data_IF_055466795106
#
_entry.id   IF_055466795106
#
_cell.length_a   1.000
_cell.length_b   1.000
_cell.length_c   1.000
_cell.angle_alpha   90.00
_cell.angle_beta   90.00
_cell.angle_gamma   90.00
#
_symmetry.space_group_name_H-M   'P 1'
#
loop_
_entity.id
_entity.type
_entity.pdbx_description
1 polymer ?
#
# COMPACT_ATOMS: atom_id res chain seq x y z
N UNK A 1 -53.46 -5.56 30.29
CA UNK A 1 -52.66 -5.37 29.09
C UNK A 1 -51.27 -5.41 29.43
N UNK A 2 -50.26 -6.42 29.49
CA UNK A 2 -48.63 -6.18 28.70
C UNK A 2 -48.33 -6.05 27.90
N UNK A 3 -47.51 -4.39 27.41
CA UNK A 3 -47.06 -3.97 26.39
C UNK A 3 -46.02 -4.78 25.88
N UNK A 4 -46.31 -5.23 24.64
CA UNK A 4 -44.79 -6.55 24.15
C UNK A 4 -43.31 -5.60 23.92
N UNK A 5 -42.24 -6.82 23.50
CA UNK A 5 -40.64 -6.46 23.62
C UNK A 5 -40.90 -5.09 22.99
N UNK A 6 -40.11 -4.37 23.52
CA UNK A 6 -39.88 -3.29 22.09
C UNK A 6 -38.52 -3.07 21.62
N UNK A 7 -38.22 -4.01 20.49
CA UNK A 7 -37.32 -4.15 19.20
C UNK A 7 -36.54 -2.86 19.45
N UNK A 8 -35.34 -3.44 20.42
CA UNK A 8 -34.00 -1.78 20.16
C UNK A 8 -33.37 -2.02 18.74
N UNK A 9 -34.09 -1.46 17.71
CA UNK A 9 -33.51 -1.38 16.70
C UNK A 9 -32.53 -0.06 16.92
N UNK A 10 -30.73 0.09 17.17
CA UNK A 10 -30.33 1.05 17.35
C UNK A 10 -29.09 0.95 16.41
N UNK A 11 -29.67 1.50 15.36
CA UNK A 11 -28.13 2.26 14.27
C UNK A 11 -27.04 1.19 14.03
N UNK A 12 -27.14 1.11 12.57
CA UNK A 12 -26.52 0.77 11.34
C UNK A 12 -24.83 1.62 12.22
N UNK A 13 -23.69 0.29 12.14
CA UNK A 13 -22.40 0.97 12.28
C UNK A 13 -22.21 1.40 10.38
N UNK A 14 -22.30 2.86 10.92
CA UNK A 14 -22.54 3.53 9.39
C UNK A 14 -20.95 4.42 9.75
N UNK A 15 -20.17 4.08 9.22
CA UNK A 15 -18.65 5.14 8.27
C UNK A 15 -18.88 6.52 8.96
N UNK A 16 -18.08 6.20 10.28
CA UNK A 16 -16.66 7.53 10.55
C UNK A 16 -15.70 7.05 9.68
N UNK A 17 -15.33 7.16 8.71
CA UNK A 17 -14.15 7.09 7.94
C UNK A 17 -14.35 8.59 7.68
N UNK A 18 -13.10 9.22 8.56
CA UNK A 18 -12.79 10.69 8.49
C UNK A 18 -12.13 10.78 7.40
N UNK A 19 -12.79 11.78 6.49
CA UNK A 19 -12.39 12.67 5.64
C UNK A 19 -10.70 12.49 5.07
N UNK A 20 -10.22 13.26 6.47
CA UNK A 20 -8.58 12.69 6.73
C UNK A 20 -8.19 11.31 6.54
N UNK A 21 -8.64 10.59 6.72
CA UNK A 21 -7.94 8.87 6.37
C UNK A 21 -7.76 8.40 5.51
N UNK A 22 -8.94 9.13 4.26
CA UNK A 22 -9.30 9.01 3.11
C UNK A 22 -8.18 10.13 2.02
N UNK A 23 -8.04 10.54 2.62
CA UNK A 23 -6.97 11.64 1.73
C UNK A 23 -5.62 11.13 2.14
N UNK A 24 -5.09 10.91 3.28
CA UNK A 24 -3.90 10.57 3.50
C UNK A 24 -4.00 9.06 3.30
N UNK A 25 -4.90 8.21 2.93
CA UNK A 25 -4.39 6.93 2.00
C UNK A 25 -4.01 7.23 0.58
N UNK A 26 -5.09 7.81 0.02
CA UNK A 26 -5.37 8.22 -1.19
C UNK A 26 -3.76 8.95 -1.78
N UNK A 27 -3.12 9.36 -1.08
CA UNK A 27 -1.91 10.45 -1.37
C UNK A 27 -0.65 9.35 -1.23
N UNK A 28 -0.86 8.21 -0.13
CA UNK A 28 0.29 6.91 -0.08
C UNK A 28 0.15 6.52 -0.64
N UNK A 29 -1.16 5.83 -1.56
CA UNK A 29 -1.24 5.35 -2.45
C UNK A 29 -0.69 5.74 -3.55
N UNK A 30 -1.20 7.24 -3.91
CA UNK A 30 -0.46 7.32 -5.22
C UNK A 30 1.14 8.06 -5.37
N UNK A 31 1.68 7.88 -4.47
CA UNK A 31 3.12 7.65 -3.30
C UNK A 31 3.38 6.51 -3.96
N UNK A 32 2.98 5.32 -3.40
CA UNK A 32 3.06 4.30 -4.22
C UNK A 32 3.20 3.65 -5.12
N UNK A 33 2.21 4.48 -5.67
CA UNK A 33 1.78 3.70 -7.53
C UNK A 33 2.84 4.51 -8.38
N UNK A 34 3.21 5.75 -8.11
CA UNK A 34 4.23 6.80 -8.50
C UNK A 34 5.70 5.93 -8.37
N UNK A 35 6.13 5.90 -6.95
CA UNK A 35 7.31 4.89 -7.21
C UNK A 35 7.29 3.59 -7.92
N UNK A 36 6.52 3.05 -7.36
CA UNK A 36 6.17 1.57 -8.12
C UNK A 36 6.76 1.42 -9.80
N UNK A 37 5.21 2.65 -10.45
CA UNK A 37 5.81 2.57 -11.79
C UNK A 37 7.41 3.21 -12.17
N UNK A 38 8.15 4.09 -11.28
CA UNK A 38 8.87 4.63 -12.11
C UNK A 38 10.19 3.45 -12.21
N UNK A 39 10.00 3.23 -11.26
CA UNK A 39 11.12 1.33 -10.60
C UNK A 39 10.52 -0.05 -11.43
N UNK A 40 9.45 0.09 -12.00
CA UNK A 40 9.00 -0.54 -13.10
C UNK A 40 9.61 -0.27 -14.52
N UNK A 41 10.01 0.81 -14.86
CA UNK A 41 10.27 1.43 -16.26
C UNK A 41 11.74 1.23 -16.06
N UNK A 42 12.18 2.23 -14.76
CA UNK A 42 13.89 2.01 -14.56
C UNK A 42 14.41 0.59 -14.82
N UNK A 43 13.40 -0.56 -14.11
CA UNK A 43 13.97 -1.71 -14.04
C UNK A 43 13.73 -2.34 -15.27
N UNK A 44 12.68 -2.62 -15.85
CA UNK A 44 12.56 -2.83 -17.36
C UNK A 44 13.82 -2.55 -18.20
N UNK A 45 14.00 -0.66 -18.50
CA UNK A 45 15.33 -1.26 -19.11
C UNK A 45 16.76 -1.46 -18.53
N UNK A 46 16.63 -1.41 -17.19
CA UNK A 46 18.21 -2.05 -16.60
C UNK A 46 18.43 -3.35 -16.77
N UNK A 47 17.35 -3.91 -17.05
CA UNK A 47 17.56 -5.71 -17.18
C UNK A 47 17.42 -5.32 -18.90
N UNK A 48 16.57 -4.90 -19.91
CA UNK A 48 16.85 -4.90 -21.23
C UNK A 48 18.50 -3.81 -21.66
N UNK A 49 18.90 -3.79 -21.16
CA UNK A 49 20.63 -3.49 -20.74
C UNK A 49 21.54 -3.99 -20.18
N UNK A 50 21.42 -5.34 -19.59
CA UNK A 50 21.87 -6.43 -19.18
C UNK A 50 22.51 -5.98 -18.04
N UNK A 51 22.49 -5.18 -17.57
CA UNK A 51 22.85 -4.76 -16.35
C UNK A 51 22.26 -5.14 -14.83
N UNK A 52 22.38 -6.11 -14.66
CA UNK A 52 21.95 -6.79 -13.08
C UNK A 52 22.51 -6.05 -12.04
N UNK A 53 23.40 -5.21 -11.77
CA UNK A 53 23.69 -4.65 -10.55
C UNK A 53 23.01 -3.64 -10.86
N UNK A 54 22.24 -2.75 -11.82
CA UNK A 54 21.16 -1.25 -11.62
C UNK A 54 20.21 -2.05 -11.07
N UNK A 55 20.05 -3.27 -12.05
CA UNK A 55 18.73 -3.44 -11.89
C UNK A 55 18.71 -4.30 -9.60
N UNK A 56 19.44 -4.64 -9.19
CA UNK A 56 19.86 -4.98 -7.61
C UNK A 56 19.55 -3.95 -7.03
N UNK A 57 20.05 -2.67 -7.41
CA UNK A 57 20.16 -1.43 -6.94
C UNK A 57 18.84 -0.86 -6.63
N UNK A 58 18.30 -1.32 -7.79
CA UNK A 58 16.53 -0.45 -7.91
C UNK A 58 15.87 -1.10 -7.59
N UNK A 59 15.83 -2.64 -7.02
CA UNK A 59 14.98 -3.62 -5.98
C UNK A 59 15.22 -3.04 -5.00
N UNK A 60 16.68 -3.20 -4.45
CA UNK A 60 16.73 -2.43 -2.83
C UNK A 60 16.49 -1.23 -3.05
N UNK A 61 16.48 -0.13 -3.56
CA UNK A 61 15.77 1.60 -3.61
C UNK A 61 14.22 1.01 -3.15
N UNK A 62 12.91 0.33 -4.05
CA UNK A 62 11.89 -0.08 -4.10
C UNK A 62 11.71 -0.72 -2.47
N UNK A 63 12.75 -1.48 -2.24
CA UNK A 63 12.49 -2.15 -0.93
C UNK A 63 12.34 -1.23 0.38
N UNK A 64 13.59 -0.46 0.13
CA UNK A 64 14.08 1.18 1.01
C UNK A 64 12.68 1.88 1.12
N UNK A 65 12.16 2.60 0.14
CA UNK A 65 11.29 3.64 -0.85
C UNK A 65 9.79 3.02 -0.07
N UNK A 66 9.73 1.27 -0.26
CA UNK A 66 8.25 0.95 0.54
C UNK A 66 8.18 0.88 2.02
N UNK A 67 9.92 0.54 2.91
CA UNK A 67 9.98 1.04 4.54
C UNK A 67 9.58 2.48 4.99
N UNK A 68 10.04 3.38 3.94
CA UNK A 68 9.83 4.47 4.35
C UNK A 68 8.31 5.14 4.32
N UNK A 69 7.61 4.91 2.86
CA UNK A 69 6.33 4.69 3.14
C UNK A 69 5.53 4.13 4.08
N UNK A 70 5.57 2.97 4.57
CA UNK A 70 4.83 2.44 5.62
C UNK A 70 5.18 3.16 7.08
N UNK A 71 6.47 3.58 7.28
CA UNK A 71 6.67 4.60 8.21
C UNK A 71 5.80 5.97 8.03
N UNK A 72 5.99 6.45 6.97
CA UNK A 72 4.88 7.78 7.00
C UNK A 72 3.40 7.39 7.38
N UNK A 73 3.15 6.53 6.55
CA UNK A 73 1.73 6.22 6.96
C UNK A 73 1.36 5.66 8.43
N UNK A 74 2.63 5.22 9.16
CA UNK A 74 2.52 5.02 10.79
C UNK A 74 2.33 6.17 11.31
N UNK A 75 3.25 7.34 10.74
CA UNK A 75 3.62 8.57 11.77
C UNK A 75 2.30 9.20 11.61
N UNK A 76 1.74 9.43 9.93
CA UNK A 76 0.06 10.21 9.74
C UNK A 76 -0.73 9.72 10.08
N UNK A 77 -0.93 8.27 10.27
CA UNK A 77 -2.24 7.48 11.03
C UNK A 77 -2.57 7.83 12.43
N UNK A 78 -3.57 8.67 12.82
CA UNK A 78 -3.24 8.75 14.25
C UNK A 78 -4.93 8.09 14.62
N UNK A 79 -5.69 7.29 13.99
CA UNK A 79 -6.68 6.63 14.26
C UNK A 79 -6.23 4.85 15.23
N UNK A 80 -7.32 4.53 16.24
CA UNK A 80 -7.09 3.59 16.96
C UNK A 80 -6.76 1.81 16.53
N UNK A 81 -6.89 1.83 15.39
CA UNK A 81 -6.58 0.97 14.39
C UNK A 81 -5.10 0.34 13.68
N UNK A 82 -4.20 1.84 14.32
CA UNK A 82 -3.12 2.19 13.42
C UNK A 82 -2.36 0.72 12.67
N UNK A 83 -1.70 -0.28 13.74
CA UNK A 83 -1.23 -1.42 13.38
C UNK A 83 -2.44 -2.68 12.40
N UNK A 84 -3.58 -2.33 12.32
CA UNK A 84 -4.16 -3.43 11.69
C UNK A 84 -4.59 -2.75 10.01
N UNK A 85 -3.84 -1.30 9.94
CA UNK A 85 -4.30 -0.51 8.86
C UNK A 85 -2.45 -0.67 8.40
N UNK A 86 -1.55 -0.67 9.27
CA UNK A 86 -0.30 -0.80 8.56
C UNK A 86 -0.02 -1.97 8.08
N UNK A 87 -0.69 -3.35 9.03
CA UNK A 87 0.00 -4.20 8.44
C UNK A 87 -0.84 -5.00 7.12
N UNK A 88 -2.20 -4.60 7.20
CA UNK A 88 -2.96 -4.65 5.70
C UNK A 88 -2.30 -3.94 4.42
N UNK A 89 -2.07 -2.64 4.56
CA UNK A 89 -0.60 -1.89 3.25
C UNK A 89 0.12 -3.01 2.93
N UNK A 90 0.59 -3.25 4.06
CA UNK A 90 2.20 -3.40 4.09
C UNK A 90 2.24 -4.68 2.81
N UNK A 91 1.48 -5.84 3.24
CA UNK A 91 1.02 -7.09 2.63
C UNK A 91 0.83 -6.66 1.09
N UNK A 92 -0.31 -5.66 0.96
CA UNK A 92 -0.29 -5.20 -0.28
C UNK A 92 0.80 -4.71 -0.96
N UNK A 93 1.40 -3.95 -0.78
CA UNK A 93 2.79 -2.91 -1.05
C UNK A 93 3.66 -3.81 -1.28
N UNK A 94 4.00 -5.24 -0.52
CA UNK A 94 4.58 -6.21 -0.88
C UNK A 94 4.57 -7.25 -2.16
N UNK A 95 3.25 -7.78 -2.19
CA UNK A 95 2.68 -8.16 -3.31
C UNK A 95 2.65 -7.55 -4.69
N UNK A 96 2.61 -6.41 -4.55
CA UNK A 96 2.70 -5.56 -5.65
C UNK A 96 4.57 -5.64 -6.18
N UNK A 97 5.02 -5.25 -5.15
CA UNK A 97 7.01 -5.28 -5.19
C UNK A 97 7.01 -6.32 -5.63
N UNK A 98 6.96 -7.88 -5.42
CA UNK A 98 7.16 -9.04 -5.97
C UNK A 98 6.03 -8.80 -7.46
N UNK A 99 4.90 -8.67 -7.55
CA UNK A 99 4.48 -8.59 -9.02
C UNK A 99 5.04 -7.90 -10.35
N UNK A 100 5.74 -6.47 -9.87
CA UNK A 100 6.32 -5.76 -10.65
C UNK A 100 7.85 -6.45 -10.77
N UNK A 101 8.17 -6.85 -9.68
CA UNK A 101 9.63 -7.79 -10.06
C UNK A 101 9.75 -9.01 -10.90
N UNK A 102 8.65 -9.89 -10.92
CA UNK A 102 8.71 -11.29 -11.69
C UNK A 102 8.15 -10.32 -12.98
N UNK A 103 6.95 -9.49 -13.16
CA UNK A 103 6.51 -8.71 -14.50
C UNK A 103 8.01 -8.30 -15.48
N UNK A 104 9.13 -7.78 -14.72
CA UNK A 104 10.21 -7.31 -15.11
C UNK A 104 11.10 -7.85 -15.43
N UNK A 105 11.42 -9.04 -14.86
CA UNK A 105 11.97 -10.26 -15.09
C UNK A 105 11.50 -11.43 -15.91
N UNK A 106 9.96 -11.60 -16.44
CA UNK A 106 8.69 -11.89 -17.49
C UNK A 106 9.09 -11.55 -18.58
N UNK A 107 9.49 -10.18 -19.11
CA UNK A 107 9.85 -9.65 -20.11
C UNK A 107 11.37 -10.59 -20.78
N UNK A 108 12.08 -11.08 -20.12
CA UNK A 108 13.59 -10.72 -20.60
C UNK A 108 14.18 -12.22 -20.88
N UNK A 109 13.53 -13.45 -20.38
CA UNK A 109 12.99 -14.78 -20.90
C UNK A 109 12.19 -15.02 -21.71
#
# INVERSE_FOLDING_TARGET
>A
MPQGPQTKSTSSPGRHFIAGDLRLAISYWLLYLSGAALLFFAGSWAVDSDNWVVFSGLVAIQLAYTFVLILGIRSGYQGPQKWKVISRTSSVFMIINILVGISTLGFVY
#
